data_IF_543581921022
#
_entry.id   IF_543581921022
#
_cell.length_a   1.000
_cell.length_b   1.000
_cell.length_c   1.000
_cell.angle_alpha   90.00
_cell.angle_beta   90.00
_cell.angle_gamma   90.00
#
_symmetry.space_group_name_H-M   'P 1'
#
loop_
_entity.id
_entity.type
_entity.pdbx_description
1 polymer ?
#
# COMPACT_ATOMS: atom_id res chain seq x y z
N UNK A 1 22.17 -18.02 9.76
CA UNK A 1 21.17 -18.18 9.43
C UNK A 1 19.74 -19.02 9.97
N UNK A 2 18.86 -18.92 10.28
CA UNK A 2 17.60 -19.78 10.37
C UNK A 2 16.36 -19.04 10.72
N UNK A 3 15.10 -19.52 10.68
CA UNK A 3 13.92 -19.27 10.12
C UNK A 3 13.53 -18.35 8.97
N UNK A 4 14.32 -18.10 7.72
CA UNK A 4 14.37 -17.49 6.52
C UNK A 4 14.00 -16.21 6.53
N UNK A 5 14.69 -15.29 7.17
CA UNK A 5 14.69 -14.28 7.70
C UNK A 5 15.82 -13.41 6.89
N UNK A 6 15.47 -12.73 6.31
CA UNK A 6 17.02 -12.24 5.49
C UNK A 6 16.96 -10.81 6.15
N UNK A 7 18.14 -10.53 6.98
CA UNK A 7 19.03 -9.67 7.50
C UNK A 7 19.25 -8.43 6.26
N UNK A 8 19.30 -7.07 6.48
CA UNK A 8 19.02 -5.69 5.64
C UNK A 8 20.32 -5.10 6.52
N UNK A 9 21.60 -5.20 6.71
CA UNK A 9 22.98 -4.65 7.34
C UNK A 9 22.55 -3.07 6.56
N UNK A 10 21.65 -2.18 6.93
CA UNK A 10 21.95 -0.89 7.07
C UNK A 10 23.29 -0.50 7.64
N UNK A 11 24.23 -0.31 6.86
CA UNK A 11 25.42 0.30 6.81
C UNK A 11 25.37 1.36 6.75
N UNK A 12 25.28 2.24 7.68
CA UNK A 12 25.65 4.05 7.82
C UNK A 12 27.00 3.65 7.72
N UNK A 13 27.47 4.62 6.66
CA UNK A 13 28.65 5.26 6.11
C UNK A 13 28.71 6.53 6.81
N UNK A 14 30.13 6.34 7.71
CA UNK A 14 30.60 7.67 8.20
C UNK A 14 30.57 9.09 7.65
N UNK A 15 29.73 9.66 6.89
CA UNK A 15 30.04 10.82 5.92
C UNK A 15 29.37 11.69 6.16
N UNK A 16 30.34 12.49 6.38
CA UNK A 16 29.88 14.41 6.31
C UNK A 16 28.50 14.90 7.24
N UNK A 17 28.71 14.70 8.19
CA UNK A 17 28.62 15.87 9.03
C UNK A 17 27.03 16.27 9.43
N UNK A 18 25.60 15.85 10.00
CA UNK A 18 24.95 15.82 10.98
C UNK A 18 25.19 15.30 11.66
N UNK A 19 25.89 15.51 12.90
CA UNK A 19 25.38 15.28 14.52
C UNK A 19 24.93 15.89 14.79
N UNK A 20 23.79 14.99 14.76
CA UNK A 20 22.04 15.26 15.60
C UNK A 20 22.30 14.73 17.16
N UNK A 21 22.06 16.08 17.47
CA UNK A 21 22.21 16.25 19.13
C UNK A 21 21.13 15.35 19.63
N UNK A 22 21.48 13.88 20.05
CA UNK A 22 20.81 12.85 20.98
C UNK A 22 20.05 13.61 22.28
N UNK A 23 19.33 14.49 22.33
CA UNK A 23 18.16 14.82 22.99
C UNK A 23 17.63 13.35 23.53
N UNK A 24 17.29 13.58 24.81
CA UNK A 24 16.75 12.15 25.34
C UNK A 24 15.50 12.31 25.31
N UNK A 25 14.81 12.39 24.05
CA UNK A 25 13.19 12.56 23.29
C UNK A 25 12.81 10.46 23.81
N UNK A 26 11.60 10.78 23.87
CA UNK A 26 10.78 9.30 24.23
C UNK A 26 10.74 8.86 22.79
N UNK A 27 11.49 7.66 22.63
CA UNK A 27 11.29 6.72 21.17
C UNK A 27 10.73 7.19 20.41
N UNK A 28 10.44 7.75 19.41
CA UNK A 28 9.52 8.27 18.70
C UNK A 28 8.95 6.80 17.20
N UNK A 29 7.86 6.41 17.61
CA UNK A 29 7.14 5.33 17.00
C UNK A 29 6.31 5.80 15.53
N UNK A 30 6.28 7.33 15.38
CA UNK A 30 6.04 7.56 13.95
C UNK A 30 6.95 7.77 13.28
N UNK A 31 8.71 8.53 13.47
CA UNK A 31 10.03 8.48 13.19
C UNK A 31 10.20 6.76 12.94
N UNK A 32 9.64 5.41 13.49
CA UNK A 32 10.46 4.52 13.15
C UNK A 32 9.44 3.87 12.00
N UNK A 33 8.01 3.47 12.15
CA UNK A 33 6.85 3.63 11.26
C UNK A 33 7.18 4.41 9.83
N UNK A 34 7.91 5.40 10.30
CA UNK A 34 7.81 6.18 8.37
C UNK A 34 9.12 5.28 7.87
N UNK A 35 10.85 5.17 8.91
CA UNK A 35 11.92 4.52 8.10
C UNK A 35 11.90 3.28 7.64
N UNK A 36 10.80 2.27 8.66
CA UNK A 36 10.70 1.24 8.31
C UNK A 36 9.22 1.04 7.25
N UNK A 37 8.96 1.81 5.94
CA UNK A 37 8.28 1.59 5.23
C UNK A 37 6.40 1.46 5.53
N UNK A 38 6.39 2.52 6.52
CA UNK A 38 4.86 2.59 7.24
C UNK A 38 4.17 1.07 7.55
N UNK A 39 5.30 0.14 7.89
CA UNK A 39 4.90 -0.80 9.20
C UNK A 39 3.92 -0.57 9.74
N UNK A 40 2.75 -1.41 10.56
CA UNK A 40 1.91 -1.37 11.48
C UNK A 40 2.44 -1.02 13.02
N UNK A 41 2.43 -0.28 13.58
CA UNK A 41 2.27 0.51 14.91
C UNK A 41 2.80 -0.88 15.78
N UNK A 42 1.66 -1.93 15.72
CA UNK A 42 1.49 -3.56 16.82
C UNK A 42 2.70 -4.39 16.03
N UNK A 43 2.89 -4.23 14.81
CA UNK A 43 4.15 -5.02 14.40
C UNK A 43 5.42 -4.27 14.86
N UNK A 44 5.46 -3.06 14.86
CA UNK A 44 6.50 -2.49 15.42
C UNK A 44 6.92 -2.23 16.76
N UNK A 45 5.78 -2.11 17.34
CA UNK A 45 6.18 -2.54 18.86
C UNK A 45 6.46 -3.97 19.05
N UNK A 46 5.63 -4.92 18.69
CA UNK A 46 6.65 -6.37 18.67
C UNK A 46 7.94 -6.51 17.97
N UNK A 47 8.24 -5.81 17.39
CA UNK A 47 9.95 -5.91 16.72
C UNK A 47 10.69 -5.21 17.67
N UNK A 48 10.24 -4.65 18.17
CA UNK A 48 11.39 -3.17 19.33
C UNK A 48 11.05 -4.22 20.78
N UNK A 49 10.24 -5.37 20.88
CA UNK A 49 10.04 -5.82 22.51
C UNK A 49 10.29 -7.65 22.74
N UNK A 50 10.22 -8.08 21.39
CA UNK A 50 11.43 -9.34 21.02
C UNK A 50 12.41 -9.17 20.26
N UNK A 51 13.55 -9.72 21.05
CA UNK A 51 14.84 -9.71 20.26
C UNK A 51 15.08 -10.23 18.97
N UNK A 52 14.61 -10.10 17.89
CA UNK A 52 14.20 -10.19 17.02
C UNK A 52 14.94 -9.36 15.79
N UNK A 53 15.12 -8.32 15.97
CA UNK A 53 15.57 -7.05 15.45
C UNK A 53 16.77 -6.14 16.00
N UNK A 54 17.47 -5.47 15.94
CA UNK A 54 18.51 -4.51 16.51
C UNK A 54 18.22 -3.61 16.12
N UNK A 55 18.76 -2.92 16.85
CA UNK A 55 18.71 -0.98 17.05
C UNK A 55 17.69 -0.46 17.00
N UNK A 56 16.55 -0.96 17.00
CA UNK A 56 15.42 -0.49 17.39
C UNK A 56 15.06 -0.61 18.81
N UNK A 57 15.36 1.18 19.42
CA UNK A 57 14.99 1.02 20.77
C UNK A 57 13.50 1.07 21.58
N UNK A 58 12.89 0.47 22.27
CA UNK A 58 11.76 -0.03 22.97
C UNK A 58 10.58 0.98 22.56
N UNK A 59 9.82 0.88 21.71
CA UNK A 59 8.76 1.78 21.36
C UNK A 59 7.08 1.41 22.00
N UNK A 60 6.72 2.50 22.19
CA UNK A 60 5.35 1.85 22.57
C UNK A 60 4.06 2.73 21.87
N UNK A 61 3.28 2.12 21.46
CA UNK A 61 2.35 2.25 20.07
C UNK A 61 1.76 3.69 20.82
N UNK A 62 1.80 4.90 20.00
CA UNK A 62 1.03 6.22 19.83
C UNK A 62 -0.39 6.01 20.71
N UNK A 63 -0.88 6.94 20.76
CA UNK A 63 -2.62 7.26 21.16
C UNK A 63 -3.21 7.12 19.96
N UNK A 64 -4.47 7.04 20.14
CA UNK A 64 -5.00 6.58 18.79
C UNK A 64 -5.30 7.70 17.71
N UNK A 65 -4.88 9.10 18.39
CA UNK A 65 -5.03 10.65 17.44
C UNK A 65 -3.86 10.57 16.91
N UNK A 66 -2.52 10.51 17.54
CA UNK A 66 -1.09 10.29 17.07
C UNK A 66 -0.72 9.60 15.95
N UNK A 67 -1.36 8.31 16.03
CA UNK A 67 -1.16 7.06 14.92
C UNK A 67 -1.69 7.44 13.48
N UNK A 68 -2.13 8.96 13.07
CA UNK A 68 -2.66 9.28 12.31
C UNK A 68 -1.75 9.50 11.21
N UNK A 69 -1.07 9.26 10.26
CA UNK A 69 -0.49 8.99 9.33
C UNK A 69 -0.62 8.99 7.81
N UNK A 70 -0.82 10.31 7.10
CA UNK A 70 -1.48 10.43 6.19
C UNK A 70 -1.37 9.95 4.62
N UNK A 71 0.11 9.50 4.48
CA UNK A 71 0.73 8.40 3.52
C UNK A 71 0.24 7.14 3.72
N UNK A 72 -0.30 6.77 5.05
CA UNK A 72 -0.83 5.59 5.56
C UNK A 72 -2.58 5.24 5.21
N UNK A 73 -3.11 6.58 5.69
CA UNK A 73 -4.45 6.99 5.32
C UNK A 73 -4.94 6.64 3.75
N UNK A 74 -4.30 8.15 3.26
CA UNK A 74 -3.95 7.16 1.52
C UNK A 74 -3.56 6.38 0.65
N UNK A 75 -2.44 5.80 1.33
CA UNK A 75 -1.74 4.29 0.62
C UNK A 75 -2.86 3.15 0.85
N UNK A 76 -3.42 3.08 2.16
CA UNK A 76 -4.05 2.12 2.68
C UNK A 76 -5.91 1.97 2.43
N UNK A 77 -6.01 3.25 1.73
CA UNK A 77 -7.70 3.82 1.61
C UNK A 77 -8.37 2.65 0.96
N UNK A 78 -8.95 1.57 1.56
CA UNK A 78 -9.87 0.82 0.76
C UNK A 78 -10.59 1.39 -0.31
N UNK A 79 -10.90 1.49 -1.54
CA UNK A 79 -12.37 2.07 -2.27
C UNK A 79 -13.51 1.09 -1.59
N UNK A 80 -13.85 2.42 -0.96
CA UNK A 80 -15.49 1.83 -0.77
C UNK A 80 -16.51 1.02 -0.93
N UNK A 81 -17.30 -0.29 -0.47
CA UNK A 81 -17.67 -1.41 -1.50
C UNK A 81 -18.38 -0.49 -2.12
N UNK A 82 -18.36 -1.75 -3.43
CA UNK A 82 -19.11 -1.07 -4.47
C UNK A 82 -20.80 -1.76 -4.19
N UNK A 83 -20.93 -1.10 -4.61
CA UNK A 83 -22.65 -1.48 -4.25
C UNK A 83 -23.38 -2.25 -5.20
N UNK A 84 -23.82 -4.01 -4.19
CA UNK A 84 -24.30 -5.09 -5.11
C UNK A 84 -25.27 -4.58 -5.76
N UNK A 85 -26.48 -3.96 -5.60
CA UNK A 85 -27.01 -3.08 -6.35
C UNK A 85 -26.88 -2.01 -7.34
N UNK A 86 -27.31 -2.10 -8.16
CA UNK A 86 -27.70 -1.12 -9.50
C UNK A 86 -28.20 -0.06 -9.16
N UNK A 87 -27.95 1.51 -9.02
CA UNK A 87 -29.06 2.71 -9.26
C UNK A 87 -29.47 2.77 -11.18
N UNK A 88 -28.99 2.17 -11.82
CA UNK A 88 -29.48 1.62 -13.25
C UNK A 88 -30.39 0.38 -13.32
N UNK A 89 -31.71 1.05 -13.99
CA UNK A 89 -32.70 0.24 -14.16
C UNK A 89 -32.28 -1.20 -14.92
N UNK A 90 -32.08 -2.33 -15.04
CA UNK A 90 -32.34 -3.52 -15.67
C UNK A 90 -33.13 -3.45 -17.59
N UNK A 91 -32.80 -3.86 -18.07
CA UNK A 91 -33.56 -4.82 -19.33
C UNK A 91 -34.47 -5.04 -19.22
N UNK A 92 -35.79 -4.77 -18.97
CA UNK A 92 -37.35 -5.58 -19.55
C UNK A 92 -37.50 -6.33 -20.57
N UNK A 93 -37.29 -5.71 -22.10
CA UNK A 93 -36.79 -6.45 -23.00
C UNK A 93 -35.64 -6.62 -23.87
N UNK A 94 -35.89 -7.47 -24.77
CA UNK A 94 -34.62 -7.08 -25.73
C UNK A 94 -33.99 -6.05 -26.24
N UNK A 95 -32.93 -6.06 -26.39
CA UNK A 95 -32.37 -4.46 -27.31
C UNK A 95 -32.41 -3.22 -26.32
N UNK A 96 -32.69 -2.99 -24.75
CA UNK A 96 -33.39 -2.32 -24.37
C UNK A 96 -32.30 -1.80 -23.71
N UNK A 97 -31.12 -2.62 -23.56
CA UNK A 97 -29.41 -1.96 -22.83
C UNK A 97 -28.49 -2.82 -23.36
N UNK A 98 -27.94 -2.20 -24.51
CA UNK A 98 -26.41 -2.37 -25.28
C UNK A 98 -25.66 -1.99 -24.59
N UNK A 99 -24.94 -3.31 -23.62
CA UNK A 99 -23.66 -3.07 -22.83
C UNK A 99 -21.86 -3.31 -24.22
N UNK A 100 -21.70 -2.14 -24.56
CA UNK A 100 -20.49 -1.54 -25.33
C UNK A 100 -19.34 -1.35 -24.77
N UNK A 101 -18.57 -1.93 -24.98
CA UNK A 101 -16.61 -2.05 -24.73
C UNK A 101 -15.73 -2.36 -26.14
N UNK A 102 -14.89 -1.26 -26.15
CA UNK A 102 -14.04 -1.00 -26.82
C UNK A 102 -12.13 -1.36 -26.82
N UNK A 103 -12.07 -2.90 -27.12
CA UNK A 103 -10.57 -3.31 -27.03
C UNK A 103 -9.48 -2.85 -27.87
N UNK A 104 -8.53 -2.42 -27.56
CA UNK A 104 -7.95 -2.28 -28.30
C UNK A 104 -6.66 -0.90 -28.20
N UNK A 105 -5.44 -0.79 -28.48
CA UNK A 105 -4.66 -1.32 -29.72
C UNK A 105 -4.21 -2.51 -29.19
N UNK A 106 -4.73 -3.77 -29.73
CA UNK A 106 -3.91 -4.83 -30.03
C UNK A 106 -2.14 -4.92 -30.66
N UNK A 107 -1.26 -5.68 -29.41
CA UNK A 107 -0.49 -6.20 -29.85
C UNK A 107 0.11 -6.54 -31.36
N UNK A 108 -1.11 -7.65 -31.61
CA UNK A 108 -1.12 -7.91 -33.13
C UNK A 108 -2.13 -7.53 -33.91
N UNK A 109 -2.22 -7.51 -34.99
CA UNK A 109 -3.37 -7.16 -35.51
C UNK A 109 -3.85 -8.66 -36.31
N UNK A 110 -5.33 -8.67 -37.00
CA UNK A 110 -5.62 -9.71 -37.34
C UNK A 110 -5.16 -9.46 -38.77
N UNK A 111 -5.48 -10.41 -39.91
CA UNK A 111 -4.77 -10.47 -41.38
C UNK A 111 -5.40 -9.49 -42.09
N UNK A 112 -6.58 -8.91 -41.21
CA UNK A 112 -6.85 -7.80 -42.48
C UNK A 112 -6.20 -6.47 -41.78
N UNK A 113 -5.59 -6.50 -40.98
CA UNK A 113 -4.82 -5.02 -40.52
C UNK A 113 -5.50 -4.64 -38.80
N UNK A 114 -6.72 -5.32 -38.78
CA UNK A 114 -7.24 -4.44 -37.60
C UNK A 114 -6.46 -4.49 -36.08
N UNK A 115 -6.47 -3.62 -35.55
CA UNK A 115 -5.89 -3.58 -33.91
C UNK A 115 -7.26 -3.38 -32.61
N UNK A 116 -8.29 -3.48 -33.92
CA UNK A 116 -9.27 -2.99 -32.00
C UNK A 116 -10.30 -4.03 -32.19
N UNK A 117 -11.19 -4.14 -31.57
CA UNK A 117 -12.01 -4.95 -31.74
C UNK A 117 -13.78 -4.27 -30.76
N UNK A 118 -14.83 -4.54 -31.40
CA UNK A 118 -16.06 -3.85 -30.33
C UNK A 118 -16.50 -4.55 -29.88
N UNK A 119 -17.21 -4.66 -28.37
CA UNK A 119 -18.20 -5.70 -27.93
C UNK A 119 -19.49 -5.04 -28.10
N UNK A 120 -20.67 -5.70 -28.50
CA UNK A 120 -21.99 -5.25 -28.02
C UNK A 120 -22.81 -6.49 -27.32
N UNK A 121 -23.05 -6.10 -25.83
CA UNK A 121 -23.84 -7.14 -25.09
C UNK A 121 -25.16 -6.88 -25.08
N UNK A 122 -26.54 -7.39 -25.53
CA UNK A 122 -27.56 -7.11 -24.68
C UNK A 122 -27.78 -8.04 -23.44
#
# INVERSE_FOLDING_TARGET
QSNGLYFVDVIATPDAGYAAVATHSVPDAMLWHRRLGHLSYDTLCSAATRDNVTGIPPLRAPANHERQCIACIEGKLHRAAISRTSTRKPAQCKLDLIHTDLCGPMSTATPGGARYFATFTD
#
